data_IF_643979000355
#
_entry.id   IF_643979000355
#
_cell.length_a   1.000
_cell.length_b   1.000
_cell.length_c   1.000
_cell.angle_alpha   90.00
_cell.angle_beta   90.00
_cell.angle_gamma   90.00
#
_symmetry.space_group_name_H-M   'P 1'
#
loop_
_entity.id
_entity.type
_entity.pdbx_description
1 polymer ?
#
# COMPACT_ATOMS: atom_id res chain seq x y z
N UNK A 1 58.96 7.49 -21.93
CA UNK A 1 58.28 7.08 -20.86
C UNK A 1 58.60 4.87 -20.88
N UNK A 2 59.27 4.46 -19.91
CA UNK A 2 59.13 3.19 -19.79
C UNK A 2 58.39 2.48 -20.27
N UNK A 3 57.99 0.86 -20.92
CA UNK A 3 56.81 0.26 -20.97
C UNK A 3 56.46 -0.31 -19.73
N UNK A 4 57.39 -0.54 -18.73
CA UNK A 4 57.24 -0.59 -17.21
C UNK A 4 55.75 -0.13 -16.58
N UNK A 5 56.05 1.45 -17.29
CA UNK A 5 55.51 2.08 -16.63
C UNK A 5 53.86 2.21 -16.76
N UNK A 6 53.95 1.81 -18.48
CA UNK A 6 52.53 2.24 -19.15
C UNK A 6 51.57 0.94 -18.07
N UNK A 7 52.65 -0.25 -18.28
CA UNK A 7 51.58 -1.48 -17.84
C UNK A 7 50.65 -1.38 -16.54
N UNK A 8 51.40 -0.63 -15.72
CA UNK A 8 51.85 -0.17 -13.96
C UNK A 8 50.40 0.48 -13.84
N UNK A 9 50.17 1.49 -14.72
CA UNK A 9 48.97 2.71 -14.88
C UNK A 9 47.97 1.78 -15.36
N UNK A 10 48.16 1.27 -16.66
CA UNK A 10 46.90 0.24 -17.01
C UNK A 10 46.05 -0.54 -15.69
N UNK A 11 47.74 -1.36 -15.19
CA UNK A 11 46.94 -2.36 -13.91
C UNK A 11 46.34 -1.58 -12.96
N UNK A 12 46.68 -0.74 -12.41
CA UNK A 12 46.06 0.56 -11.46
C UNK A 12 44.41 0.79 -11.94
N UNK A 13 44.06 1.18 -13.31
CA UNK A 13 43.00 1.62 -13.65
C UNK A 13 41.68 0.48 -13.89
N UNK A 14 42.36 -0.76 -14.84
CA UNK A 14 41.89 -2.26 -14.39
C UNK A 14 40.87 -2.20 -12.78
N UNK A 15 42.17 -2.31 -12.12
CA UNK A 15 41.51 -2.51 -10.22
C UNK A 15 40.70 -1.78 -10.06
N UNK A 16 41.01 0.14 -10.37
CA UNK A 16 40.23 1.06 -9.91
C UNK A 16 38.83 0.63 -10.62
N UNK A 17 38.39 0.83 -11.62
CA UNK A 17 37.14 -0.10 -12.33
C UNK A 17 36.62 -1.01 -11.66
N UNK A 18 37.32 -2.05 -11.39
CA UNK A 18 36.74 -3.25 -10.97
C UNK A 18 36.17 -3.18 -9.64
N UNK A 19 37.24 -1.88 -8.86
CA UNK A 19 36.39 -2.43 -7.36
C UNK A 19 35.07 -0.84 -7.63
N UNK A 20 35.56 -0.06 -8.26
CA UNK A 20 34.32 1.11 -8.68
C UNK A 20 32.86 0.34 -9.48
N UNK A 21 33.11 -0.59 -10.16
CA UNK A 21 31.66 -1.61 -10.44
C UNK A 21 31.58 -2.21 -9.47
N UNK A 22 32.06 -2.79 -8.67
CA UNK A 22 32.15 -3.81 -7.40
C UNK A 22 30.71 -3.10 -6.65
N UNK A 23 31.09 -1.94 -6.08
CA UNK A 23 30.47 -0.93 -5.63
C UNK A 23 29.91 -0.43 -6.04
N UNK A 24 29.02 -0.11 -7.16
CA UNK A 24 28.19 -0.09 -8.07
C UNK A 24 27.12 -0.63 -7.84
N UNK A 25 27.59 -2.10 -7.81
CA UNK A 25 26.83 -3.52 -7.83
C UNK A 25 26.06 -3.79 -6.53
N UNK A 26 26.82 -3.41 -5.46
CA UNK A 26 26.60 -3.61 -4.34
C UNK A 26 25.64 -2.42 -3.26
N UNK A 27 25.97 -1.40 -4.50
CA UNK A 27 25.01 0.11 -3.53
C UNK A 27 23.55 0.34 -5.11
N UNK A 28 23.63 -0.80 -5.86
CA UNK A 28 22.79 -0.84 -6.49
C UNK A 28 21.45 -1.48 -5.99
N UNK A 29 20.30 -0.77 -5.23
CA UNK A 29 19.41 -0.49 -4.51
C UNK A 29 18.23 -1.68 -5.07
N UNK A 30 17.76 -2.92 -4.56
CA UNK A 30 17.35 -3.68 -5.47
C UNK A 30 16.17 -2.49 -5.99
N UNK A 31 15.41 -3.76 -6.97
CA UNK A 31 13.76 -2.94 -7.09
C UNK A 31 13.13 -4.02 -6.89
N UNK A 32 12.23 -3.19 -6.30
CA UNK A 32 11.15 -3.95 -5.44
C UNK A 32 10.14 -4.34 -6.78
N UNK A 33 9.99 -5.20 -6.64
CA UNK A 33 9.62 -6.51 -7.33
C UNK A 33 8.05 -7.31 -6.41
N UNK A 34 6.60 -7.48 -6.92
CA UNK A 34 5.74 -7.75 -6.50
C UNK A 34 6.42 -9.28 -6.12
N UNK A 35 6.82 -10.33 -7.52
CA UNK A 35 7.04 -11.54 -7.27
C UNK A 35 8.16 -12.02 -6.11
N UNK A 36 9.24 -10.96 -6.45
CA UNK A 36 9.85 -11.33 -4.67
C UNK A 36 9.21 -11.29 -3.43
N UNK A 37 8.03 -10.51 -3.26
CA UNK A 37 7.70 -9.91 -1.76
C UNK A 37 6.33 -11.50 -1.75
N UNK A 38 5.67 -11.92 -3.32
CA UNK A 38 4.24 -12.88 -3.12
C UNK A 38 5.44 -14.51 -2.76
N UNK A 39 7.00 -14.65 -2.94
CA UNK A 39 7.22 -15.68 -3.14
C UNK A 39 7.88 -15.87 -1.41
N UNK A 40 7.58 -14.82 -0.73
CA UNK A 40 8.21 -14.46 0.84
C UNK A 40 6.60 -14.99 1.69
N UNK A 41 5.46 -14.55 0.75
CA UNK A 41 3.95 -14.69 1.70
C UNK A 41 3.86 -16.32 2.02
N UNK A 42 3.63 -16.97 3.43
CA UNK A 42 2.56 -17.59 3.44
C UNK A 42 1.41 -17.21 4.11
N UNK A 43 0.39 -18.30 4.07
CA UNK A 43 -0.72 -17.40 3.85
C UNK A 43 -0.81 -18.67 5.36
N UNK A 44 -1.18 -17.77 6.77
CA UNK A 44 -1.14 -18.66 7.99
C UNK A 44 -0.09 -18.58 9.00
N UNK A 45 0.78 -18.06 8.00
CA UNK A 45 2.16 -17.67 8.83
C UNK A 45 2.07 -16.53 10.00
N UNK A 46 3.00 -16.66 11.09
CA UNK A 46 3.10 -15.19 11.95
C UNK A 46 3.68 -14.15 11.47
N UNK A 47 3.35 -13.21 11.34
CA UNK A 47 4.06 -12.12 10.94
C UNK A 47 4.14 -11.22 12.01
N UNK A 48 4.77 -10.05 11.85
CA UNK A 48 4.97 -8.53 13.21
C UNK A 48 3.12 -8.28 12.21
N UNK A 49 3.83 -7.32 13.60
CA UNK A 49 1.62 -7.04 13.73
C UNK A 49 1.60 -5.91 12.99
N UNK A 50 0.56 -5.80 11.99
CA UNK A 50 0.06 -4.31 11.40
C UNK A 50 -1.33 -4.53 11.47
N UNK A 51 -1.68 -3.33 11.86
CA UNK A 51 -3.23 -3.09 11.74
C UNK A 51 -3.54 -2.25 10.91
N UNK A 52 -4.89 -3.04 9.84
CA UNK A 52 -5.55 -2.01 8.84
C UNK A 52 -6.83 -1.42 9.92
N UNK A 53 -6.63 0.01 9.21
CA UNK A 53 -7.54 1.11 10.17
C UNK A 53 -8.73 1.49 9.33
N UNK A 54 -8.46 1.39 7.94
CA UNK A 54 -9.82 1.33 7.18
C UNK A 54 -9.34 1.00 5.68
N UNK A 55 -10.34 0.30 5.00
CA UNK A 55 -11.60 -0.46 5.86
C UNK A 55 -11.24 -1.12 6.72
N UNK A 56 -12.41 -1.55 7.58
CA UNK A 56 -12.37 -2.29 8.72
C UNK A 56 -13.11 -4.05 7.81
N UNK A 57 -12.59 -4.94 8.85
CA UNK A 57 -12.82 -6.40 8.72
C UNK A 57 -14.68 -6.12 8.15
N UNK A 58 -14.74 -7.20 7.61
CA UNK A 58 -16.41 -7.17 7.08
C UNK A 58 -17.14 -6.11 6.60
N UNK A 59 -16.53 -5.11 5.94
CA UNK A 59 -16.94 -4.02 5.09
C UNK A 59 -17.63 -4.01 4.06
N UNK A 60 -19.06 -3.42 3.83
CA UNK A 60 -19.71 -3.93 2.80
C UNK A 60 -19.81 -2.71 2.19
N UNK A 61 -19.27 -2.63 0.94
CA UNK A 61 -19.59 -1.19 0.33
C UNK A 61 -20.63 -1.13 -0.56
N UNK A 62 -21.72 -0.29 -0.57
CA UNK A 62 -22.60 0.09 -1.69
C UNK A 62 -21.88 0.59 -3.16
N UNK A 63 -22.93 -0.41 -4.28
CA UNK A 63 -22.41 -0.17 -5.80
C UNK A 63 -21.90 1.10 -6.61
N UNK A 64 -22.28 2.35 -5.61
CA UNK A 64 -22.11 3.72 -6.06
C UNK A 64 -20.71 4.59 -5.16
N UNK A 65 -20.36 3.85 -3.91
CA UNK A 65 -19.31 4.43 -3.34
C UNK A 65 -17.72 4.74 -4.58
N UNK A 66 -17.50 5.85 -4.39
CA UNK A 66 -16.06 5.84 -5.02
C UNK A 66 -14.81 5.32 -4.44
N UNK A 67 -13.81 5.38 -4.25
CA UNK A 67 -12.46 4.27 -4.01
C UNK A 67 -12.12 4.68 -3.03
N UNK A 68 -12.21 3.88 -1.76
CA UNK A 68 -11.73 4.19 -0.20
C UNK A 68 -10.34 4.32 -0.36
N UNK A 69 -9.96 5.09 0.17
CA UNK A 69 -8.69 5.63 0.80
C UNK A 69 -7.89 4.12 1.99
N UNK A 70 -7.64 3.18 1.36
CA UNK A 70 -6.93 1.95 2.60
C UNK A 70 -5.92 2.81 3.62
N UNK A 71 -6.16 2.60 4.54
CA UNK A 71 -5.43 3.11 5.76
C UNK A 71 -4.62 1.90 6.55
N UNK A 72 -3.41 2.23 6.81
CA UNK A 72 -2.92 0.61 7.79
C UNK A 72 -2.13 1.61 8.93
N UNK A 73 -1.79 1.15 10.48
CA UNK A 73 -0.48 1.25 10.97
C UNK A 73 0.27 -0.09 10.84
N UNK A 74 1.75 0.37 10.34
CA UNK A 74 2.59 -0.78 10.98
C UNK A 74 3.45 0.01 11.88
N UNK A 75 3.76 -0.98 12.91
CA UNK A 75 5.01 -0.25 14.06
C UNK A 75 6.26 -1.15 13.82
N UNK A 76 6.57 -1.74 12.39
CA UNK A 76 7.99 -2.53 12.35
C UNK A 76 8.59 -1.65 11.85
N UNK A 77 9.80 -1.36 12.36
CA UNK A 77 10.20 -0.12 12.43
C UNK A 77 11.09 -0.09 11.06
N UNK A 78 11.30 -1.61 10.56
CA UNK A 78 12.15 -1.71 9.28
C UNK A 78 11.26 -2.17 8.20
N UNK A 79 10.13 -1.72 8.06
CA UNK A 79 8.85 -1.97 7.09
C UNK A 79 9.34 -0.05 6.53
N UNK A 80 9.26 -0.05 5.07
CA UNK A 80 9.25 0.78 4.17
C UNK A 80 8.62 0.60 2.97
N UNK A 81 7.96 0.02 2.63
CA UNK A 81 7.05 -0.41 1.61
C UNK A 81 6.20 -1.37 1.81
N UNK A 82 5.03 -1.59 1.33
CA UNK A 82 3.96 -2.28 1.61
C UNK A 82 3.34 -2.79 0.01
N UNK A 83 2.70 -4.14 0.40
CA UNK A 83 2.29 -4.88 -0.69
C UNK A 83 0.86 -4.94 -0.53
N UNK A 84 -0.41 -3.74 -0.87
CA UNK A 84 -1.41 -4.78 -1.04
C UNK A 84 -1.85 -5.76 -1.72
N UNK A 85 -2.53 -6.73 -1.48
CA UNK A 85 -2.85 -7.55 -2.79
C UNK A 85 -4.30 -8.12 -1.96
N UNK A 86 -5.34 -8.24 -3.21
CA UNK A 86 -6.53 -8.71 -2.76
C UNK A 86 -6.91 -9.83 -3.94
N UNK A 87 -7.26 -10.82 -2.67
CA UNK A 87 -7.83 -11.99 -3.53
C UNK A 87 -9.25 -12.04 -3.42
N UNK A 88 -9.64 -12.53 -4.56
CA UNK A 88 -11.67 -12.82 -5.10
C UNK A 88 -11.80 -14.31 -4.63
N UNK A 89 -13.21 -14.48 -4.82
CA UNK A 89 -13.28 -15.87 -4.60
C UNK A 89 -13.90 -16.23 -6.02
N UNK A 90 -13.43 -15.22 -6.95
CA UNK A 90 -13.59 -15.74 -8.64
C UNK A 90 -11.84 -16.32 -9.31
N UNK A 91 -12.15 -17.62 -10.08
CA UNK A 91 -11.07 -18.55 -10.75
C UNK A 91 -9.98 -17.72 -11.58
N UNK A 92 -10.12 -16.01 -11.24
CA UNK A 92 -9.43 -14.98 -11.75
C UNK A 92 -8.71 -14.75 -10.98
N UNK A 93 -6.73 -14.58 -11.08
CA UNK A 93 -5.75 -13.94 -10.35
C UNK A 93 -5.90 -12.61 -9.18
N UNK A 94 -5.44 -12.95 -8.17
CA UNK A 94 -5.19 -11.57 -7.58
C UNK A 94 -4.79 -10.38 -7.75
N UNK A 95 -5.22 -9.19 -7.36
CA UNK A 95 -4.94 -8.16 -7.69
C UNK A 95 -3.52 -7.45 -7.02
N UNK A 96 -2.14 -6.79 -7.20
CA UNK A 96 -1.48 -6.39 -6.37
C UNK A 96 -0.88 -4.67 -6.75
N UNK A 97 -0.96 -4.25 -5.31
CA UNK A 97 -0.43 -3.13 -5.51
C UNK A 97 0.68 -2.51 -4.12
N UNK A 98 1.64 -2.22 -4.64
CA UNK A 98 2.92 -1.51 -4.52
C UNK A 98 2.54 0.26 -3.92
N UNK A 99 2.93 0.06 -2.13
CA UNK A 99 2.72 1.68 -2.01
C UNK A 99 4.23 1.52 -0.95
N UNK A 100 4.45 3.27 -0.56
CA UNK A 100 5.77 3.66 -0.28
C UNK A 100 5.07 4.33 0.85
N UNK A 101 4.14 4.55 1.27
CA UNK A 101 3.33 5.06 2.36
C UNK A 101 2.45 4.31 3.18
N UNK A 102 1.37 4.46 4.29
CA UNK A 102 0.97 3.93 5.25
C UNK A 102 -0.93 3.59 4.37
N UNK A 103 -0.83 4.42 3.29
CA UNK A 103 -1.92 4.70 2.96
C UNK A 103 -1.97 4.08 1.53
N UNK A 104 -3.16 3.53 0.91
CA UNK A 104 -3.32 3.47 -0.60
C UNK A 104 -4.92 4.03 -1.50
N UNK A 105 -4.88 4.49 -2.13
CA UNK A 105 -6.17 4.52 -2.77
C UNK A 105 -6.26 3.96 -4.30
N UNK A 106 -7.24 2.96 -4.75
CA UNK A 106 -7.12 2.51 -5.88
C UNK A 106 -7.96 3.77 -7.05
N UNK A 107 -6.71 3.24 -8.11
CA UNK A 107 -7.66 3.89 -9.29
C UNK A 107 -8.92 4.12 -9.75
N UNK A 108 -9.69 4.42 -10.20
CA UNK A 108 -11.32 4.25 -10.85
C UNK A 108 -11.14 2.91 -11.23
N UNK A 109 -10.40 2.75 -11.99
CA UNK A 109 -10.61 1.32 -12.72
C UNK A 109 -10.22 0.13 -12.28
N UNK A 110 -9.19 0.36 -11.44
CA UNK A 110 -8.71 -0.73 -9.94
C UNK A 110 -10.36 -0.75 -9.22
N UNK A 111 -10.89 0.57 -8.84
CA UNK A 111 -12.26 0.16 -8.40
C UNK A 111 -13.30 -0.58 -8.63
N UNK A 112 -13.65 -0.12 -9.59
CA UNK A 112 -14.74 -1.13 -10.31
C UNK A 112 -14.49 -2.09 -10.65
N UNK A 113 -13.47 -2.44 -11.09
CA UNK A 113 -12.73 -3.94 -11.14
C UNK A 113 -13.23 -4.67 -9.40
N UNK A 114 -12.71 -3.95 -8.39
CA UNK A 114 -12.68 -4.70 -7.37
C UNK A 114 -14.31 -5.03 -6.87
N UNK A 115 -14.67 -3.68 -7.20
CA UNK A 115 -16.43 -3.83 -6.61
C UNK A 115 -17.05 -5.33 -7.96
N UNK A 116 -16.73 -5.26 -9.04
CA UNK A 116 -17.37 -5.86 -9.86
C UNK A 116 -16.83 -7.46 -9.37
N UNK A 117 -15.87 -7.65 -9.15
CA UNK A 117 -15.06 -9.02 -8.72
C UNK A 117 -15.80 -9.18 -6.95
N UNK A 118 -15.78 -8.64 -6.44
CA UNK A 118 -16.73 -8.45 -5.04
C UNK A 118 -18.46 -8.76 -4.50
N UNK A 119 -18.61 -8.41 -5.86
CA UNK A 119 -19.94 -8.04 -5.50
C UNK A 119 -20.93 -9.22 -5.08
N UNK A 120 -21.56 -9.18 -3.80
CA UNK A 120 -22.21 -10.16 -3.12
C UNK A 120 -20.77 -11.27 -2.72
N UNK A 121 -19.74 -11.60 -3.15
CA UNK A 121 -19.07 -12.32 -2.78
C UNK A 121 -17.31 -11.48 -1.83
N UNK A 122 -16.91 -12.20 -1.12
CA UNK A 122 -15.78 -11.79 -0.19
C UNK A 122 -14.81 -11.51 -0.57
N UNK A 123 -14.07 -10.35 -0.90
CA UNK A 123 -12.88 -10.39 -1.58
C UNK A 123 -11.88 -10.19 -0.13
N UNK A 124 -10.52 -10.87 -0.11
CA UNK A 124 -9.56 -10.79 1.00
C UNK A 124 -8.38 -9.94 0.92
N UNK A 125 -7.83 -8.74 1.69
CA UNK A 125 -7.36 -7.96 1.30
C UNK A 125 -6.71 -8.43 2.41
N UNK A 126 -5.16 -8.26 1.77
CA UNK A 126 -4.16 -9.00 2.60
C UNK A 126 -3.01 -7.63 2.12
N UNK A 127 -1.94 -6.75 3.42
CA UNK A 127 -1.18 -5.80 3.48
C UNK A 127 0.07 -6.39 4.12
N UNK A 128 1.17 -6.18 3.02
CA UNK A 128 2.28 -6.75 3.59
C UNK A 128 3.27 -5.90 3.74
N UNK A 129 3.95 -5.42 5.09
CA UNK A 129 5.17 -4.78 5.06
C UNK A 129 6.53 -5.36 4.75
N UNK A 130 7.09 -5.20 4.10
CA UNK A 130 8.76 -5.24 3.92
C UNK A 130 9.56 -4.13 3.47
N UNK A 131 10.71 -4.62 3.69
CA UNK A 131 12.53 -3.75 3.51
C UNK A 131 12.35 -3.90 1.65
N UNK A 132 12.19 -3.07 1.49
CA UNK A 132 12.74 -2.56 -0.16
C UNK A 132 14.19 -3.61 -0.14
N UNK A 133 14.58 -3.33 0.63
CA UNK A 133 16.44 -4.03 0.26
C UNK A 133 16.12 -5.50 0.54
N UNK A 134 15.49 -5.98 0.94
CA UNK A 134 15.22 -7.25 1.39
C UNK A 134 13.47 -7.64 1.10
N UNK A 135 13.06 -7.43 -0.25
CA UNK A 135 11.64 -8.00 -0.71
C UNK A 135 10.85 -9.21 -0.10
N UNK A 136 11.93 -10.42 -0.18
CA UNK A 136 11.51 -11.86 0.66
C UNK A 136 11.36 -12.18 1.77
N UNK A 137 11.55 -10.74 2.87
CA UNK A 137 11.31 -11.11 3.77
C UNK A 137 10.03 -10.32 4.38
N UNK A 138 9.30 -11.08 4.36
CA UNK A 138 7.64 -10.13 5.29
C UNK A 138 8.02 -9.92 6.42
N UNK A 139 7.64 -8.84 6.66
CA UNK A 139 8.19 -8.69 8.25
C UNK A 139 7.02 -8.13 9.24
N UNK A 140 6.03 -7.58 8.87
CA UNK A 140 4.13 -7.39 9.18
C UNK A 140 2.86 -7.61 8.27
N UNK A 141 2.15 -8.11 8.39
CA UNK A 141 1.19 -8.80 7.67
C UNK A 141 -0.21 -8.92 8.42
N UNK A 142 -0.96 -7.80 7.78
CA UNK A 142 -2.59 -8.24 8.42
C UNK A 142 -3.80 -8.70 7.02
N UNK A 143 -4.76 -8.82 7.49
CA UNK A 143 -6.11 -9.55 6.52
C UNK A 143 -7.31 -8.48 6.72
N UNK A 144 -7.91 -8.20 5.48
CA UNK A 144 -9.66 -7.72 6.29
C UNK A 144 -10.17 -8.69 4.84
N UNK A 145 -11.37 -8.76 5.32
CA UNK A 145 -12.29 -9.09 4.20
C UNK A 145 -13.36 -8.09 4.23
N UNK A 146 -13.50 -8.10 2.59
CA UNK A 146 -14.70 -6.57 1.80
C UNK A 146 -15.51 -7.40 1.34
N UNK A 147 -16.74 -6.47 0.66
CA UNK A 147 -17.39 -6.89 -0.18
C UNK A 147 -18.40 -5.76 -0.99
N UNK A 148 -18.79 -6.19 -2.25
CA UNK A 148 -20.07 -4.78 -2.97
C UNK A 148 -21.15 -5.95 -2.54
N UNK A 149 -21.57 -4.56 -2.33
CA UNK A 149 -23.21 -4.92 -2.11
C UNK A 149 -23.91 -4.71 -3.67
N UNK A 150 -25.20 -5.38 -4.05
CA UNK A 150 -25.96 -5.07 -4.82
C UNK A 150 -26.84 -4.09 -4.80
N UNK A 151 -27.07 -4.05 -3.98
CA UNK A 151 -28.41 -2.50 -3.50
C UNK A 151 -27.38 -1.42 -2.90
N UNK A 152 -28.05 -0.37 -3.80
CA UNK A 152 -27.42 0.92 -3.77
C UNK A 152 -28.03 1.78 -2.47
N UNK A 153 -27.78 2.83 -1.93
CA UNK A 153 -28.10 3.40 -1.02
C UNK A 153 -28.77 4.69 -1.00
N UNK A 154 -29.09 4.77 -2.83
CA UNK A 154 -30.74 5.87 -3.30
C UNK A 154 -30.30 6.94 -2.91
N UNK A 155 -29.78 7.82 -1.75
CA UNK A 155 -29.76 8.63 -1.58
C UNK A 155 -28.53 9.46 -1.44
N UNK A 156 -28.31 10.71 -1.65
CA UNK A 156 -27.72 11.68 -2.06
C UNK A 156 -26.96 12.31 -0.32
N UNK A 157 -25.48 12.01 -0.22
CA UNK A 157 -25.37 12.81 0.63
C UNK A 157 -25.05 13.89 -0.05
N UNK A 158 -26.22 15.16 0.64
CA UNK A 158 -26.09 16.71 0.41
C UNK A 158 -24.88 17.31 2.07
N UNK A 159 -24.46 17.57 1.60
CA UNK A 159 -23.10 18.54 2.21
C UNK A 159 -24.27 19.90 2.99
N UNK A 160 -24.72 20.30 3.65
CA UNK A 160 -25.45 21.82 3.92
C UNK A 160 -23.98 22.42 4.56
N UNK A 161 -23.38 23.25 4.21
CA UNK A 161 -22.73 23.99 5.04
C UNK A 161 -24.04 24.74 5.80
N UNK A 162 -23.82 24.84 7.17
CA UNK A 162 -24.19 25.40 8.84
C UNK A 162 -23.78 26.42 9.29
N UNK A 163 -24.14 27.54 8.91
CA UNK A 163 -23.73 28.76 9.81
C UNK A 163 -24.03 28.54 11.45
N UNK A 164 -22.61 28.23 11.86
CA UNK A 164 -22.99 27.77 13.68
C UNK A 164 -23.44 29.05 14.56
N UNK A 165 -24.53 28.55 15.18
CA UNK A 165 -25.73 29.99 15.13
C UNK A 165 -25.24 30.71 16.66
N UNK A 166 -23.87 29.97 17.26
CA UNK A 166 -23.35 29.87 18.40
C UNK A 166 -22.19 30.91 18.98
N UNK A 167 -21.64 31.16 17.65
CA UNK A 167 -20.27 32.41 17.78
C UNK A 167 -20.76 33.65 18.52
N UNK A 168 -22.32 33.80 17.99
CA UNK A 168 -22.75 35.26 18.74
C UNK A 168 -24.13 35.61 19.58
N UNK A 169 -24.81 34.42 19.63
CA UNK A 169 -25.71 33.71 20.23
C UNK A 169 -25.61 33.49 21.82
N UNK A 170 -23.98 33.16 22.42
CA UNK A 170 -24.20 33.29 23.53
C UNK A 170 -23.38 34.32 23.99
N UNK A 171 -23.24 35.48 23.52
CA UNK A 171 -22.91 37.13 24.04
C UNK A 171 -23.74 37.88 25.05
N UNK A 172 -25.76 37.47 23.79
CA UNK A 172 -26.38 37.96 24.04
C UNK A 172 -27.76 36.83 23.90
N UNK A 173 -28.58 36.44 25.45
CA UNK A 173 -29.18 35.99 24.96
C UNK A 173 -30.85 36.34 24.49
N UNK A 174 -30.68 38.08 25.11
CA UNK A 174 -32.19 38.69 24.70
C UNK A 174 -32.58 38.32 23.06
N UNK A 175 -32.08 38.05 22.25
CA UNK A 175 -32.28 37.72 20.84
C UNK A 175 -32.68 36.32 20.76
N UNK A 176 -32.90 35.64 21.34
CA UNK A 176 -33.82 34.32 21.12
C UNK A 176 -35.17 34.49 21.53
N UNK A 177 -35.80 34.38 20.62
CA UNK A 177 -37.70 34.20 20.71
C UNK A 177 -38.01 33.19 19.97
#
# INVERSE_FOLDING_TARGET
MSKSVIYRVIAITIVVAGILVTLLITFRKPVLRIDDILAGYQEGAEYGVLTIKYPLDETLFPPEIIAPTFRWKDKHVKSDAWLVTIRFQDDKDRMNFLSRTTEWTPTNEQWQTIKHRSLEKKARVTILGVNHAAPKKILSAASISINTSKDEVGAPIFYREVNLPFIDAVKDPSHIR
#
